data_IF_800810989977
#
_entry.id   IF_800810989977
#
_cell.length_a   1.000
_cell.length_b   1.000
_cell.length_c   1.000
_cell.angle_alpha   90.00
_cell.angle_beta   90.00
_cell.angle_gamma   90.00
#
_symmetry.space_group_name_H-M   'P 1'
#
loop_
_entity.id
_entity.type
_entity.pdbx_description
1 polymer ?
#
# COMPACT_ATOMS: atom_id res chain seq x y z
N UNK A 1 17.26 -50.14 -7.84
CA UNK A 1 16.39 -49.20 -7.11
C UNK A 1 16.46 -47.91 -7.02
N UNK A 2 16.45 -46.81 -7.63
CA UNK A 2 16.62 -45.39 -6.85
C UNK A 2 15.29 -44.63 -6.55
N UNK A 3 15.20 -44.61 -4.74
CA UNK A 3 14.71 -43.70 -4.22
C UNK A 3 13.94 -42.11 -4.85
N UNK A 4 12.86 -42.23 -5.39
CA UNK A 4 12.86 -40.69 -6.16
C UNK A 4 12.78 -39.64 -4.89
N UNK A 5 13.69 -38.57 -4.60
CA UNK A 5 13.19 -37.48 -4.40
C UNK A 5 11.80 -36.75 -3.97
N UNK A 6 12.00 -36.79 -2.72
CA UNK A 6 10.61 -36.07 -2.41
C UNK A 6 10.91 -34.51 -2.90
N UNK A 7 9.84 -34.14 -3.48
CA UNK A 7 10.14 -32.47 -4.06
C UNK A 7 9.10 -31.54 -3.10
N UNK A 8 10.05 -30.72 -2.10
CA UNK A 8 8.74 -29.99 -1.46
C UNK A 8 7.84 -29.22 -2.25
N UNK A 9 6.50 -29.87 -2.48
CA UNK A 9 5.94 -28.50 -2.68
C UNK A 9 5.46 -27.80 -2.29
N UNK A 10 5.97 -26.43 -1.87
CA UNK A 10 5.91 -25.27 -0.86
C UNK A 10 4.76 -24.57 -1.86
N UNK A 11 3.54 -24.78 -0.94
CA UNK A 11 2.29 -24.31 -0.69
C UNK A 11 2.65 -22.56 -0.89
N UNK A 12 2.28 -21.97 -2.61
CA UNK A 12 2.51 -20.47 -2.45
C UNK A 12 1.45 -20.12 -1.58
N UNK A 13 1.69 -19.25 -0.28
CA UNK A 13 0.58 -18.38 0.81
C UNK A 13 0.13 -17.68 -0.15
N UNK A 14 -1.72 -17.66 -0.49
CA UNK A 14 -2.05 -16.77 -1.03
C UNK A 14 -2.16 -15.35 -1.31
N UNK A 15 -1.70 -14.28 -1.63
CA UNK A 15 -1.29 -12.88 -1.07
C UNK A 15 -3.08 -12.14 -0.41
N UNK A 16 -3.26 -11.62 0.43
CA UNK A 16 -3.84 -10.68 1.18
C UNK A 16 -4.69 -9.56 -0.45
N UNK A 17 -6.43 -10.33 -0.34
CA UNK A 17 -7.29 -9.20 -0.99
C UNK A 17 -7.06 -7.73 -0.57
N UNK A 18 -6.46 -7.33 0.17
CA UNK A 18 -6.33 -6.14 0.81
C UNK A 18 -5.47 -5.84 0.56
N UNK A 19 -4.83 -4.42 1.23
CA UNK A 19 -3.46 -3.86 1.46
C UNK A 19 -3.57 -2.22 2.14
N UNK A 20 -3.17 -1.99 3.10
CA UNK A 20 -2.62 -1.05 4.13
C UNK A 20 -1.81 -0.12 3.29
N UNK A 21 -2.59 0.89 2.86
CA UNK A 21 -1.69 1.88 2.36
C UNK A 21 -1.57 3.30 2.69
N UNK A 22 -0.72 4.19 2.89
CA UNK A 22 0.14 5.72 3.19
C UNK A 22 -0.33 6.64 2.93
N UNK A 23 -1.66 7.02 2.96
CA UNK A 23 -1.23 8.27 2.22
C UNK A 23 -0.64 9.63 2.89
N UNK A 24 0.08 10.40 2.36
CA UNK A 24 0.71 11.07 2.01
C UNK A 24 -0.32 12.68 1.71
N UNK A 25 0.41 13.94 2.88
CA UNK A 25 -0.42 15.17 2.95
C UNK A 25 0.56 15.63 1.28
N UNK A 26 -0.13 16.62 0.59
CA UNK A 26 0.70 17.20 -0.33
C UNK A 26 0.98 18.52 0.38
N UNK A 27 0.77 19.16 1.26
CA UNK A 27 1.03 20.62 1.90
C UNK A 27 2.49 20.35 2.76
N UNK A 28 3.39 18.91 2.03
CA UNK A 28 4.56 18.26 2.12
C UNK A 28 5.22 18.68 3.78
N UNK A 29 3.70 18.21 4.81
CA UNK A 29 4.25 18.46 6.42
C UNK A 29 4.64 17.26 7.20
N UNK A 30 4.91 16.04 5.85
CA UNK A 30 5.21 14.49 6.57
C UNK A 30 3.81 14.32 7.14
N UNK A 31 2.96 14.51 6.92
CA UNK A 31 1.30 14.15 8.06
C UNK A 31 1.00 13.13 6.66
N UNK A 32 0.61 11.86 7.84
CA UNK A 32 -0.02 10.79 6.77
C UNK A 32 -0.70 10.09 7.45
N UNK A 33 -1.64 9.85 6.84
CA UNK A 33 -3.07 8.83 7.19
C UNK A 33 -3.10 6.91 6.52
N UNK A 34 -2.75 6.09 7.75
CA UNK A 34 -3.50 4.75 6.94
C UNK A 34 -4.69 4.33 6.55
N UNK A 35 -4.74 3.79 5.26
CA UNK A 35 -5.88 3.42 4.83
C UNK A 35 -5.90 1.79 4.21
N UNK A 36 -6.79 1.19 4.30
CA UNK A 36 -7.44 -0.13 3.66
C UNK A 36 -7.74 0.27 2.20
N UNK A 37 -7.17 -0.59 1.09
CA UNK A 37 -7.94 -0.75 -0.18
C UNK A 37 -7.60 -1.78 -0.72
N UNK A 38 -8.69 -2.51 -1.54
CA UNK A 38 -8.40 -3.78 -2.25
C UNK A 38 -7.29 -3.74 -3.49
N UNK A 39 -6.37 -4.49 -3.36
CA UNK A 39 -5.46 -4.78 -4.77
C UNK A 39 -5.10 -4.39 -5.78
N UNK A 40 -6.66 -4.88 -6.49
CA UNK A 40 -7.22 -4.03 -7.66
C UNK A 40 -7.57 -2.96 -7.83
N UNK A 41 -7.85 -2.30 -7.09
CA UNK A 41 -8.26 -0.75 -7.13
C UNK A 41 -7.59 0.24 -7.63
N UNK A 42 -7.52 1.58 -7.88
CA UNK A 42 -6.74 2.56 -8.71
C UNK A 42 -6.32 3.01 -7.17
N UNK A 43 -5.07 4.05 -6.82
CA UNK A 43 -4.24 4.31 -6.31
C UNK A 43 -5.49 5.32 -5.60
N UNK A 44 -5.72 5.79 -4.30
CA UNK A 44 -6.64 6.57 -3.56
C UNK A 44 -6.02 7.92 -3.91
N UNK A 45 -6.73 9.03 -3.93
CA UNK A 45 -6.65 10.50 -3.39
C UNK A 45 -7.89 10.77 -3.07
N UNK A 46 -7.40 11.93 -2.42
CA UNK A 46 -8.32 12.52 -1.45
C UNK A 46 -8.38 13.98 -0.41
N UNK A 47 -9.39 14.70 -0.43
CA UNK A 47 -9.49 15.84 0.40
C UNK A 47 -9.38 15.47 1.82
N UNK A 48 -8.33 15.69 2.74
CA UNK A 48 -8.37 15.41 4.04
C UNK A 48 -8.23 16.41 4.65
N UNK A 49 -8.30 16.77 6.47
CA UNK A 49 -7.59 17.67 6.80
C UNK A 49 -6.04 17.30 7.37
N UNK A 50 -4.99 18.39 7.41
CA UNK A 50 -3.79 17.95 7.86
C UNK A 50 -3.98 18.83 9.06
N UNK A 51 -3.85 17.90 10.30
CA UNK A 51 -3.40 18.63 12.04
C UNK A 51 -2.39 19.83 12.11
N UNK A 52 -1.29 19.47 10.92
CA UNK A 52 0.16 20.46 10.79
C UNK A 52 -0.41 21.91 10.37
N UNK A 53 -1.09 21.49 8.96
CA UNK A 53 -1.27 23.20 8.38
C UNK A 53 -2.80 23.35 8.90
N UNK A 54 -3.55 22.90 9.61
CA UNK A 54 -4.69 22.81 9.89
C UNK A 54 -5.76 23.26 9.23
N UNK A 55 -5.99 22.55 7.84
CA UNK A 55 -6.79 22.77 6.73
C UNK A 55 -7.28 21.28 6.06
N UNK A 56 -7.88 21.47 4.89
CA UNK A 56 -7.87 20.66 4.10
C UNK A 56 -7.25 20.43 2.94
N UNK A 57 -6.18 19.63 2.87
CA UNK A 57 -5.36 19.66 1.72
C UNK A 57 -5.61 18.03 1.22
N UNK A 58 -5.12 17.64 -0.29
CA UNK A 58 -5.41 16.58 -0.93
C UNK A 58 -4.03 16.00 -0.46
N UNK A 59 -4.30 14.24 -0.08
CA UNK A 59 -3.49 13.26 0.31
C UNK A 59 -3.26 12.17 -0.66
N UNK A 60 -2.07 11.71 -1.18
CA UNK A 60 -2.02 10.97 -2.34
C UNK A 60 -1.68 9.86 -1.47
N UNK A 61 -1.84 8.47 -2.36
CA UNK A 61 -1.51 7.76 -1.84
C UNK A 61 0.11 7.37 -2.05
N UNK A 62 1.12 6.55 -1.33
CA UNK A 62 2.39 6.58 -1.66
C UNK A 62 2.81 5.27 -2.30
N UNK A 63 3.09 5.73 -3.30
CA UNK A 63 3.42 4.47 -4.37
C UNK A 63 4.80 3.31 -3.52
N UNK A 64 4.37 2.08 -4.03
CA UNK A 64 5.20 1.10 -3.12
C UNK A 64 6.18 0.96 -4.28
N UNK A 65 7.11 1.61 -3.97
CA UNK A 65 8.45 1.16 -4.43
C UNK A 65 9.84 2.76 -4.98
N UNK A 66 9.02 3.92 -4.61
CA UNK A 66 9.84 4.98 -5.32
C UNK A 66 10.06 5.34 -6.88
N UNK A 67 9.51 4.61 -7.33
CA UNK A 67 9.92 5.05 -8.83
C UNK A 67 8.36 5.22 -9.42
N UNK A 68 8.56 6.89 -9.88
CA UNK A 68 6.93 6.96 -10.93
C UNK A 68 7.60 6.21 -12.10
N UNK A 69 6.55 5.38 -12.44
CA UNK A 69 6.60 4.64 -13.45
C UNK A 69 6.52 5.72 -14.69
#
# INVERSE_FOLDING_TARGET
MAKKGMRSFLLQSAKSRTIAVRLISMAMTGYYRTMIRPRTHRPLSMLKYDPVVKKKVLFLEATKGGRAK
#
